data_IF_093771709859
#
_entry.id   IF_093771709859
#
_cell.length_a   1.000
_cell.length_b   1.000
_cell.length_c   1.000
_cell.angle_alpha   90.00
_cell.angle_beta   90.00
_cell.angle_gamma   90.00
#
_symmetry.space_group_name_H-M   'P 1'
#
loop_
_entity.id
_entity.type
_entity.pdbx_description
1 polymer ?
#
# COMPACT_ATOMS: atom_id res chain seq x y z
N UNK A 1 -15.59 -11.69 -4.45
CA UNK A 1 -14.44 -10.42 -3.99
C UNK A 1 -13.28 -11.84 -3.29
N UNK A 2 -13.61 -12.00 -1.78
CA UNK A 2 -12.46 -13.01 -1.36
C UNK A 2 -12.13 -14.08 -1.73
N UNK A 3 -11.31 -14.90 -1.73
CA UNK A 3 -11.21 -16.49 -1.83
C UNK A 3 -11.63 -17.69 -0.31
N UNK A 4 -12.38 -18.70 -0.60
CA UNK A 4 -12.97 -19.20 0.71
C UNK A 4 -11.51 -20.03 1.25
N UNK A 5 -10.33 -20.10 0.50
CA UNK A 5 -10.03 -20.79 1.31
C UNK A 5 -8.36 -20.14 2.41
N UNK A 6 -8.58 -18.46 1.62
CA UNK A 6 -7.36 -17.74 2.28
C UNK A 6 -8.19 -16.34 2.70
N UNK A 7 -9.02 -15.64 2.93
CA UNK A 7 -9.64 -15.16 2.91
C UNK A 7 -9.11 -13.49 3.20
N UNK A 8 -8.32 -13.39 3.58
CA UNK A 8 -7.36 -12.16 3.47
C UNK A 8 -6.58 -12.01 2.75
N UNK A 9 -6.79 -9.44 2.81
CA UNK A 9 -6.07 -9.11 1.62
C UNK A 9 -5.49 -8.26 2.30
N UNK A 10 -4.00 -8.00 1.01
CA UNK A 10 -4.01 -6.17 1.83
C UNK A 10 -4.93 -5.02 2.10
N UNK A 11 -4.34 -4.56 2.68
CA UNK A 11 -4.98 -3.32 3.54
C UNK A 11 -6.53 -3.79 4.45
N UNK A 12 -6.39 -5.50 4.92
CA UNK A 12 -6.95 -5.85 6.33
C UNK A 12 -6.51 -5.64 7.04
N UNK A 13 -6.52 -5.40 8.21
CA UNK A 13 -6.27 -5.77 9.54
C UNK A 13 -6.61 -7.01 10.45
N UNK A 14 -5.85 -7.78 10.89
CA UNK A 14 -6.21 -8.70 11.55
C UNK A 14 -5.61 -8.50 13.08
N UNK A 15 -6.51 -9.19 14.33
CA UNK A 15 -5.98 -8.99 15.69
C UNK A 15 -6.26 -10.50 16.90
N UNK A 16 -5.07 -10.04 17.32
CA UNK A 16 -4.96 -11.22 18.24
C UNK A 16 -5.06 -11.21 19.60
N UNK A 17 -5.63 -12.14 20.70
CA UNK A 17 -5.52 -12.44 21.99
C UNK A 17 -4.92 -11.51 22.51
N UNK A 18 -4.01 -11.08 22.46
CA UNK A 18 -2.69 -10.47 23.09
C UNK A 18 -2.55 -8.88 22.77
N UNK A 19 -3.68 -8.26 22.28
CA UNK A 19 -4.12 -6.85 22.07
C UNK A 19 -3.06 -6.60 20.55
N UNK A 20 -2.97 -7.28 19.85
CA UNK A 20 -2.08 -6.94 19.04
C UNK A 20 -2.93 -6.89 17.44
N UNK A 21 -2.98 -5.60 16.89
CA UNK A 21 -3.19 -5.72 15.49
C UNK A 21 -2.25 -5.18 14.69
N UNK A 22 -2.30 -5.78 13.46
CA UNK A 22 -1.49 -6.44 12.50
C UNK A 22 -1.92 -5.59 11.14
N UNK A 23 -1.47 -5.31 9.81
CA UNK A 23 -1.85 -4.70 8.92
C UNK A 23 -1.50 -5.86 7.96
N UNK A 24 -2.70 -6.65 6.88
CA UNK A 24 -1.90 -7.63 6.03
C UNK A 24 -1.14 -7.07 4.81
N UNK A 25 -0.73 -7.60 4.40
CA UNK A 25 0.31 -7.40 3.38
C UNK A 25 0.79 -8.67 2.13
N UNK A 26 0.37 -9.54 2.63
CA UNK A 26 0.26 -10.93 1.79
C UNK A 26 -1.24 -11.21 1.31
N UNK A 27 -1.33 -11.24 -0.22
CA UNK A 27 -2.60 -12.44 -0.84
C UNK A 27 -2.47 -13.47 -0.50
N UNK A 28 -1.53 -14.52 -0.47
CA UNK A 28 -1.09 -15.66 0.13
C UNK A 28 -0.75 -16.12 1.25
N UNK A 29 -1.05 -17.33 1.81
CA UNK A 29 -0.43 -18.34 3.04
C UNK A 29 1.05 -18.30 3.15
N UNK A 30 1.35 -17.93 3.84
CA UNK A 30 2.92 -18.57 4.64
C UNK A 30 3.02 -19.40 5.12
N UNK A 31 2.55 -20.47 5.59
CA UNK A 31 2.70 -21.78 6.35
C UNK A 31 1.54 -21.88 7.04
N UNK A 32 -0.05 -21.52 7.02
CA UNK A 32 -0.88 -21.46 7.59
C UNK A 32 -0.96 -20.07 8.24
N UNK A 33 0.30 -18.89 7.64
CA UNK A 33 0.07 -17.88 8.75
C UNK A 33 -0.06 -17.07 7.48
N UNK A 34 -0.73 -15.76 7.78
CA UNK A 34 -1.09 -14.31 7.16
C UNK A 34 0.22 -13.25 7.49
N UNK A 35 0.86 -13.11 6.16
CA UNK A 35 1.68 -12.60 6.31
C UNK A 35 1.37 -10.52 6.11
N UNK A 36 1.98 -10.00 7.30
CA UNK A 36 1.36 -8.86 7.65
C UNK A 36 2.51 -7.90 8.96
N UNK A 37 1.65 -6.58 8.97
CA UNK A 37 2.85 -5.91 9.85
C UNK A 37 2.56 -5.41 11.00
N UNK A 38 3.36 -5.61 12.24
CA UNK A 38 2.38 -4.86 13.36
C UNK A 38 2.47 -3.89 13.58
N UNK A 39 1.29 -2.79 13.83
CA UNK A 39 0.80 -1.45 13.99
C UNK A 39 0.07 -0.77 14.87
N UNK A 40 -0.51 -1.21 15.56
CA UNK A 40 -1.14 -1.07 16.99
C UNK A 40 -1.34 -1.98 17.73
N UNK A 41 -1.15 -1.63 19.52
CA UNK A 41 -0.77 -2.19 20.34
C UNK A 41 -1.82 -1.80 21.33
N UNK A 42 -2.26 -2.56 21.64
CA UNK A 42 -3.28 -2.13 23.22
C UNK A 42 -2.78 -2.42 24.05
N UNK A 43 -2.42 -1.63 25.04
CA UNK A 43 -1.96 -1.30 26.84
C UNK A 43 -3.15 -0.56 27.82
N UNK A 44 -2.88 -0.27 28.85
CA UNK A 44 -3.44 0.01 30.06
C UNK A 44 -4.32 1.50 29.49
N UNK A 45 -3.43 2.19 28.50
CA UNK A 45 -4.04 3.51 28.30
C UNK A 45 -4.77 3.32 26.80
N UNK A 46 -4.91 1.89 26.36
CA UNK A 46 -5.93 1.75 25.22
C UNK A 46 -4.95 1.34 23.95
N UNK A 47 -5.60 1.71 22.45
CA UNK A 47 -4.30 1.22 21.29
C UNK A 47 -3.53 2.68 21.17
N UNK A 48 -2.70 2.16 20.60
CA UNK A 48 -1.52 3.20 20.39
C UNK A 48 -0.65 2.70 19.12
N UNK A 49 -0.10 3.38 18.05
CA UNK A 49 0.25 2.88 16.90
C UNK A 49 1.64 2.63 17.26
N UNK A 50 2.14 2.20 16.60
CA UNK A 50 3.65 1.32 16.65
C UNK A 50 4.36 1.47 14.81
N UNK A 51 5.57 2.27 15.43
CA UNK A 51 6.54 1.92 13.95
C UNK A 51 7.31 0.42 14.18
N UNK A 52 8.12 0.44 12.83
CA UNK A 52 8.87 -0.74 12.47
C UNK A 52 9.91 -1.11 13.69
N UNK A 53 10.60 -0.46 13.96
CA UNK A 53 11.65 -0.47 15.10
C UNK A 53 10.79 -1.14 16.27
N UNK A 54 9.94 0.15 17.08
CA UNK A 54 9.00 -0.56 18.04
C UNK A 54 8.33 -2.27 18.11
N UNK A 55 7.78 -1.96 17.35
CA UNK A 55 7.09 -3.35 16.69
C UNK A 55 7.79 -4.92 16.50
N UNK A 56 9.00 -4.91 15.86
CA UNK A 56 10.33 -5.66 15.85
C UNK A 56 10.88 -5.80 17.25
N UNK A 57 11.10 -4.87 18.01
CA UNK A 57 11.55 -5.45 19.51
C UNK A 57 10.08 -5.78 20.10
N UNK A 58 9.29 -5.34 20.47
CA UNK A 58 8.02 -5.77 20.94
C UNK A 58 7.74 -7.36 20.56
N UNK A 59 7.92 -8.07 19.34
CA UNK A 59 7.82 -9.19 19.21
C UNK A 59 8.60 -10.23 19.46
N UNK A 60 9.86 -9.80 19.34
CA UNK A 60 11.24 -10.52 19.29
C UNK A 60 11.32 -11.03 21.01
N UNK A 61 10.54 -9.67 21.81
CA UNK A 61 10.56 -10.15 22.99
C UNK A 61 9.27 -10.78 23.80
N UNK A 62 8.18 -10.76 23.07
CA UNK A 62 7.08 -11.13 23.69
C UNK A 62 6.25 -11.98 22.74
N UNK A 63 6.58 -12.09 21.67
CA UNK A 63 5.95 -12.89 20.53
C UNK A 63 6.65 -13.32 19.38
N UNK A 64 8.06 -14.29 19.39
CA UNK A 64 8.93 -14.22 18.79
C UNK A 64 8.11 -15.52 17.63
N UNK A 65 7.03 -15.84 17.67
CA UNK A 65 5.73 -16.53 16.86
C UNK A 65 5.78 -16.01 15.70
N UNK A 66 5.55 -14.82 15.94
CA UNK A 66 5.43 -13.96 14.91
C UNK A 66 5.97 -13.19 13.70
N UNK A 67 7.51 -13.46 14.16
CA UNK A 67 8.20 -13.09 13.56
C UNK A 67 8.46 -14.55 12.54
N UNK A 68 8.65 -14.33 11.08
CA UNK A 68 8.30 -14.95 9.85
C UNK A 68 10.24 -14.63 9.23
N UNK A 69 10.47 -15.63 8.34
CA UNK A 69 11.46 -15.29 7.23
C UNK A 69 11.00 -16.66 6.03
N UNK A 70 10.99 -15.58 4.88
CA UNK A 70 10.26 -16.41 3.59
C UNK A 70 11.67 -16.91 3.61
N UNK A 71 11.84 -18.26 2.80
CA UNK A 71 12.55 -18.73 2.06
C UNK A 71 12.85 -18.46 1.01
N UNK A 72 11.13 -18.30 0.37
CA UNK A 72 10.96 -18.09 -0.91
C UNK A 72 11.51 -16.52 -1.86
N UNK A 73 11.74 -15.63 -0.74
CA UNK A 73 11.97 -14.17 -1.33
C UNK A 73 13.02 -13.44 -0.60
N UNK A 74 13.89 -14.54 0.08
CA UNK A 74 14.96 -14.21 1.25
C UNK A 74 14.85 -12.82 2.11
N UNK A 75 13.43 -13.08 2.64
CA UNK A 75 12.71 -11.48 3.50
C UNK A 75 11.97 -12.09 4.67
N UNK A 76 12.64 -10.78 5.57
CA UNK A 76 11.60 -11.33 7.10
C UNK A 76 10.64 -10.13 6.91
N UNK A 77 9.46 -10.22 7.76
CA UNK A 77 8.41 -9.87 7.92
C UNK A 77 7.65 -10.65 9.22
N UNK A 78 6.10 -10.09 9.53
CA UNK A 78 5.97 -10.76 10.37
C UNK A 78 4.64 -11.40 9.50
N UNK A 79 4.27 -12.24 10.44
CA UNK A 79 3.01 -13.29 10.21
C UNK A 79 3.07 -14.26 11.15
N UNK A 80 0.98 -14.11 11.24
CA UNK A 80 -0.04 -14.79 12.50
C UNK A 80 -0.34 -15.81 11.91
N UNK A 81 -0.39 -16.51 12.38
CA UNK A 81 -1.08 -17.91 12.35
C UNK A 81 -2.49 -17.63 12.17
N UNK A 82 -3.29 -17.92 11.44
CA UNK A 82 -4.86 -18.10 11.21
C UNK A 82 -5.65 -18.24 12.27
N UNK A 83 -5.29 -19.56 13.17
CA UNK A 83 -5.63 -19.81 14.63
C UNK A 83 -5.44 -18.53 15.73
N UNK A 84 -4.52 -17.62 15.18
CA UNK A 84 -4.31 -16.93 16.55
C UNK A 84 -5.16 -15.68 16.13
N UNK A 85 -6.47 -15.52 15.20
CA UNK A 85 -6.49 -14.43 14.71
C UNK A 85 -7.69 -14.27 15.20
N UNK A 86 -8.63 -13.71 15.97
CA UNK A 86 -9.63 -13.56 16.79
C UNK A 86 -10.74 -12.35 16.31
N UNK A 87 -10.25 -11.28 15.11
CA UNK A 87 -11.14 -10.06 14.72
C UNK A 87 -9.80 -10.26 13.26
N UNK A 88 -11.00 -10.07 12.42
CA UNK A 88 -10.51 -9.83 10.67
C UNK A 88 -11.25 -8.53 10.62
N UNK A 89 -10.86 -7.34 10.27
CA UNK A 89 -11.27 -6.08 10.38
C UNK A 89 -11.12 -6.12 8.30
N UNK A 90 -12.05 -5.92 8.15
CA UNK A 90 -12.72 -5.40 6.64
C UNK A 90 -12.82 -4.32 5.98
N UNK A 91 -12.18 -4.09 4.98
CA UNK A 91 -12.53 -2.61 4.60
C UNK A 91 -13.80 -2.69 4.18
N UNK A 92 -14.29 -3.53 3.36
CA UNK A 92 -15.90 -3.38 2.70
C UNK A 92 -16.74 -3.32 3.75
N UNK A 93 -16.38 -4.42 4.46
CA UNK A 93 -17.27 -4.43 5.82
C UNK A 93 -17.83 -3.11 6.65
N UNK A 94 -16.35 -2.20 6.51
CA UNK A 94 -16.53 -1.00 7.60
C UNK A 94 -17.22 -0.01 7.00
N UNK A 95 -17.09 0.30 5.29
CA UNK A 95 -17.39 1.13 5.01
C UNK A 95 -18.90 1.08 4.64
N UNK A 96 -19.29 0.10 4.55
CA UNK A 96 -20.83 -0.33 4.37
C UNK A 96 -21.44 0.23 5.51
N UNK A 97 -21.10 -0.22 7.03
CA UNK A 97 -21.06 0.19 7.70
C UNK A 97 -21.74 1.22 8.82
N UNK A 98 -20.34 2.18 8.23
CA UNK A 98 -20.57 3.90 8.20
C UNK A 98 -21.36 4.65 7.52
N UNK A 99 -21.47 3.94 6.04
CA UNK A 99 -22.40 4.51 5.33
C UNK A 99 -24.03 4.37 5.43
N UNK A 100 -24.52 3.34 6.47
CA UNK A 100 -25.64 2.68 6.82
C UNK A 100 -26.02 3.73 8.50
N UNK A 101 -25.10 4.54 8.93
CA UNK A 101 -24.91 5.22 9.98
C UNK A 101 -25.00 6.77 9.84
N UNK A 102 -25.83 7.44 10.79
CA UNK A 102 -25.12 9.20 10.62
C UNK A 102 -24.01 9.06 11.11
N UNK A 103 -23.22 10.28 10.23
CA UNK A 103 -21.69 10.36 10.96
C UNK A 103 -21.86 11.09 12.02
N UNK A 104 -20.90 10.19 13.24
CA UNK A 104 -20.94 10.39 14.97
C UNK A 104 -19.44 11.52 14.88
N UNK A 105 -18.68 11.53 13.73
CA UNK A 105 -17.45 12.33 14.41
C UNK A 105 -16.91 13.15 12.90
N UNK A 106 -16.22 14.60 12.60
CA UNK A 106 -16.37 15.32 11.62
C UNK A 106 -15.63 14.52 10.70
N UNK A 107 -14.21 13.83 10.68
CA UNK A 107 -13.93 12.64 9.93
C UNK A 107 -15.31 11.50 8.83
N UNK A 108 -15.82 10.82 9.82
CA UNK A 108 -17.51 10.31 8.98
C UNK A 108 -18.20 11.53 8.26
N UNK A 109 -18.16 12.35 8.59
CA UNK A 109 -18.87 13.37 7.50
C UNK A 109 -18.35 13.78 6.32
N UNK A 110 -16.71 14.10 6.94
CA UNK A 110 -16.06 13.94 5.86
C UNK A 110 -15.76 12.81 4.52
N UNK A 111 -15.98 11.28 5.04
CA UNK A 111 -16.40 10.56 4.28
C UNK A 111 -17.45 10.26 3.69
N UNK A 112 -18.74 10.02 4.32
CA UNK A 112 -19.85 10.64 3.72
C UNK A 112 -19.76 11.43 2.31
N UNK A 113 -19.46 12.58 2.38
CA UNK A 113 -19.89 13.77 1.19
C UNK A 113 -18.38 13.28 0.65
N UNK A 114 -17.12 12.54 0.98
CA UNK A 114 -16.26 12.06 -0.33
C UNK A 114 -16.55 11.04 -1.58
N UNK A 115 -17.56 10.09 -0.67
CA UNK A 115 -18.38 9.10 -1.16
C UNK A 115 -19.46 9.46 -1.89
N UNK A 116 -20.04 10.55 -1.56
CA UNK A 116 -21.35 11.11 -2.32
C UNK A 116 -20.42 11.49 -3.82
N UNK A 117 -19.46 12.56 -3.52
CA UNK A 117 -18.78 12.75 -4.97
C UNK A 117 -18.33 11.91 -5.86
N UNK A 118 -17.59 10.83 -5.15
CA UNK A 118 -17.09 9.66 -5.99
C UNK A 118 -18.62 8.95 -6.98
N UNK A 119 -19.68 9.22 -6.15
CA UNK A 119 -20.56 8.55 -6.99
C UNK A 119 -20.66 9.30 -7.96
N UNK A 120 -20.71 10.26 -7.85
CA UNK A 120 -21.21 11.78 -8.89
C UNK A 120 -20.41 11.72 -10.38
N UNK A 121 -19.09 10.84 -9.71
CA UNK A 121 -17.89 10.29 -11.17
C UNK A 121 -18.17 8.83 -11.32
N UNK A 122 -19.04 8.30 -11.51
CA UNK A 122 -20.03 6.97 -11.72
C UNK A 122 -18.83 5.83 -11.02
N UNK A 123 -18.35 6.02 -9.77
CA UNK A 123 -17.47 5.30 -8.94
C UNK A 123 -18.29 4.27 -8.67
N UNK A 124 -18.22 2.93 -8.58
CA UNK A 124 -19.22 1.48 -8.07
C UNK A 124 -18.38 1.70 -6.47
N UNK A 125 -19.46 2.09 -5.05
CA UNK A 125 -19.48 1.75 -3.95
C UNK A 125 -19.15 0.44 -3.47
N UNK A 126 -19.58 -0.70 -4.19
CA UNK A 126 -19.17 -1.96 -4.07
C UNK A 126 -17.95 -2.25 -4.39
N UNK A 127 -17.12 -1.60 -5.03
CA UNK A 127 -16.04 -1.98 -5.18
C UNK A 127 -14.90 -1.58 -4.40
N UNK A 128 -15.58 -0.50 -3.50
CA UNK A 128 -15.03 0.27 -2.44
C UNK A 128 -14.92 -0.24 -0.73
N UNK A 129 -14.11 -0.05 -0.13
CA UNK A 129 -13.30 -0.52 1.18
C UNK A 129 -12.87 0.83 2.22
N UNK A 130 -13.11 1.07 3.11
CA UNK A 130 -12.34 1.83 3.96
C UNK A 130 -10.75 1.23 5.15
N UNK A 131 -9.79 1.90 5.29
CA UNK A 131 -8.72 1.24 5.74
C UNK A 131 -8.13 2.00 6.57
N UNK A 132 -6.90 1.57 7.02
CA UNK A 132 -6.57 2.64 7.99
C UNK A 132 -7.37 2.93 9.15
N UNK A 133 -7.03 3.90 10.31
CA UNK A 133 -7.10 4.27 11.48
C UNK A 133 -9.00 4.19 11.83
N UNK A 134 -9.71 4.81 10.55
CA UNK A 134 -11.26 4.34 10.46
C UNK A 134 -11.65 2.64 10.80
N UNK A 135 -10.71 1.75 10.09
CA UNK A 135 -10.72 0.08 9.99
C UNK A 135 -11.78 -0.02 11.29
N UNK A 136 -10.35 0.54 12.61
CA UNK A 136 -10.26 -0.27 13.80
C UNK A 136 -10.73 0.88 14.90
N UNK A 137 -11.28 1.97 14.04
CA UNK A 137 -11.91 3.14 15.11
C UNK A 137 -11.00 3.82 15.61
N UNK A 138 -9.71 3.83 15.43
CA UNK A 138 -8.86 4.49 16.15
C UNK A 138 -8.05 6.05 15.34
N UNK A 139 -9.53 6.36 14.51
CA UNK A 139 -8.96 8.09 14.10
C UNK A 139 -9.08 8.97 14.91
N UNK A 140 -8.32 9.85 14.75
CA UNK A 140 -8.11 11.35 15.00
C UNK A 140 -8.58 12.10 14.58
N UNK A 141 -8.88 13.83 14.58
CA UNK A 141 -9.50 14.79 13.95
C UNK A 141 -8.55 14.73 12.90
N UNK A 142 -7.11 14.34 12.91
CA UNK A 142 -6.12 14.65 12.32
C UNK A 142 -5.72 13.59 11.68
N UNK A 143 -6.34 12.49 11.26
CA UNK A 143 -6.40 11.39 10.23
C UNK A 143 -6.54 11.62 8.70
N UNK A 144 -6.23 10.97 8.17
CA UNK A 144 -6.49 10.44 6.63
C UNK A 144 -7.38 10.42 6.68
N UNK A 145 -8.09 9.81 5.33
CA UNK A 145 -9.12 9.18 5.03
C UNK A 145 -8.22 8.34 4.02
N UNK A 146 -8.37 6.67 4.30
CA UNK A 146 -7.69 5.54 3.97
C UNK A 146 -8.61 4.62 2.78
N UNK A 147 -8.71 5.15 1.69
CA UNK A 147 -10.04 4.10 0.57
C UNK A 147 -9.06 2.97 0.28
N UNK A 148 -10.08 1.84 -0.05
CA UNK A 148 -9.50 1.13 -0.57
C UNK A 148 -10.24 0.40 -1.81
N UNK A 149 -9.54 0.40 -3.23
CA UNK A 149 -10.74 -0.08 -4.47
C UNK A 149 -9.86 -1.23 -4.70
N UNK A 150 -11.04 -2.48 -4.98
CA UNK A 150 -10.92 -3.24 -5.23
C UNK A 150 -11.13 -3.40 -6.60
N UNK A 151 -10.12 -4.30 -7.48
CA UNK A 151 -10.17 -4.46 -9.19
C UNK A 151 -9.05 -3.24 -9.79
N UNK A 152 -8.08 -3.76 -10.89
CA UNK A 152 -7.61 -2.93 -11.95
C UNK A 152 -8.73 -1.69 -12.25
N UNK A 153 -9.95 -2.11 -12.79
CA UNK A 153 -10.30 -1.37 -13.72
C UNK A 153 -10.95 -0.38 -12.93
N UNK A 154 -12.04 -0.58 -11.99
CA UNK A 154 -12.47 -0.02 -10.73
C UNK A 154 -11.27 1.18 -10.11
N UNK A 155 -10.17 0.65 -10.13
CA UNK A 155 -8.81 1.92 -9.43
C UNK A 155 -8.78 2.85 -10.52
N UNK A 156 -8.36 2.30 -11.73
CA UNK A 156 -8.24 3.40 -12.36
C UNK A 156 -10.07 4.44 -13.02
N UNK A 157 -10.88 3.99 -13.09
CA UNK A 157 -12.00 5.01 -12.65
C UNK A 157 -12.14 6.07 -11.46
N UNK A 158 -11.86 5.22 -10.57
CA UNK A 158 -11.98 6.31 -9.04
C UNK A 158 -10.60 7.16 -9.25
N UNK A 159 -9.51 6.66 -9.81
CA UNK A 159 -8.30 8.03 -10.09
C UNK A 159 -9.07 8.75 -11.20
N UNK A 160 -9.93 8.02 -12.06
CA UNK A 160 -9.79 9.17 -13.43
C UNK A 160 -10.93 10.03 -12.58
N UNK A 161 -11.87 10.07 -11.48
CA UNK A 161 -12.84 10.55 -10.97
C UNK A 161 -12.17 10.99 -10.14
N UNK A 162 -11.72 11.04 -9.31
CA UNK A 162 -10.06 12.09 -8.56
C UNK A 162 -10.07 13.06 -8.77
N UNK A 163 -9.41 12.87 -10.24
CA UNK A 163 -9.26 13.93 -11.32
C UNK A 163 -10.17 14.67 -11.81
N UNK A 164 -11.10 14.44 -11.87
CA UNK A 164 -12.16 15.39 -12.82
C UNK A 164 -13.21 15.65 -11.61
N UNK A 165 -13.11 15.02 -10.30
CA UNK A 165 -13.71 16.32 -8.96
C UNK A 165 -12.94 17.17 -8.71
N UNK A 166 -11.17 17.04 -8.52
CA UNK A 166 -10.21 18.12 -8.70
C UNK A 166 -10.52 19.12 -9.54
N UNK A 167 -10.82 18.89 -11.03
CA UNK A 167 -10.89 19.85 -11.84
C UNK A 167 -12.25 20.53 -11.74
N UNK A 168 -12.95 19.82 -11.16
CA UNK A 168 -14.61 20.87 -10.94
C UNK A 168 -14.33 21.46 -9.36
N UNK A 169 -13.48 21.48 -9.03
CA UNK A 169 -13.02 22.20 -7.64
C UNK A 169 -13.61 21.46 -6.28
N UNK A 170 -14.43 20.17 -6.87
CA UNK A 170 -15.68 19.18 -5.35
C UNK A 170 -14.06 18.80 -4.71
N UNK A 171 -12.68 18.11 -5.32
CA UNK A 171 -11.94 17.84 -4.17
C UNK A 171 -10.54 19.07 -4.66
N UNK A 172 -9.67 19.15 -3.58
CA UNK A 172 -8.35 19.79 -3.84
C UNK A 172 -7.29 19.23 -4.08
N UNK A 173 -6.26 19.23 -4.59
CA UNK A 173 -4.75 19.30 -4.81
C UNK A 173 -4.04 19.10 -3.10
N UNK A 174 -3.07 17.89 -3.13
CA UNK A 174 -2.30 18.88 -1.85
C UNK A 174 -1.57 19.99 -1.95
N UNK A 175 -1.66 20.77 -1.28
CA UNK A 175 -0.98 22.09 -1.35
C UNK A 175 0.36 21.78 -0.66
N UNK A 176 1.03 23.05 -0.79
CA UNK A 176 2.56 22.57 -0.49
C UNK A 176 2.74 22.22 0.95
N UNK A 177 2.60 22.69 1.58
CA UNK A 177 2.37 22.35 3.13
C UNK A 177 1.83 20.96 3.60
N UNK A 178 0.80 20.45 2.92
CA UNK A 178 0.48 19.10 2.83
C UNK A 178 0.87 18.19 2.23
N UNK A 179 1.98 18.20 0.72
CA UNK A 179 2.74 17.41 0.08
C UNK A 179 4.37 17.75 1.14
N UNK A 180 5.01 18.57 1.78
CA UNK A 180 5.99 18.30 2.94
C UNK A 180 5.20 17.70 3.93
N UNK A 181 4.55 17.31 4.46
CA UNK A 181 3.90 16.60 5.50
C UNK A 181 4.19 15.43 5.19
N UNK A 182 3.71 14.90 3.48
CA UNK A 182 3.21 13.89 3.11
C UNK A 182 4.72 13.37 2.36
N UNK A 183 5.91 13.97 2.00
CA UNK A 183 7.39 13.76 1.97
C UNK A 183 8.28 13.52 3.51
N UNK A 184 7.83 13.64 4.32
CA UNK A 184 8.38 13.72 5.60
C UNK A 184 8.10 12.35 6.16
N UNK A 185 6.40 11.93 6.09
CA UNK A 185 6.00 11.04 6.29
C UNK A 185 6.73 9.45 5.66
N UNK A 186 7.06 9.83 4.86
CA UNK A 186 7.42 9.35 3.12
C UNK A 186 9.29 8.18 3.31
N UNK A 187 9.75 9.58 4.11
CA UNK A 187 11.31 9.50 4.46
C UNK A 187 11.85 8.76 2.91
N UNK A 188 11.58 9.58 2.05
CA UNK A 188 11.99 9.03 0.57
C UNK A 188 13.57 9.37 0.17
N UNK A 189 14.22 8.81 -0.35
CA UNK A 189 15.70 9.39 -0.86
C UNK A 189 15.53 10.53 -1.89
N UNK A 190 14.46 10.96 -3.21
CA UNK A 190 14.37 11.82 -3.72
C UNK A 190 14.02 13.26 -3.04
N UNK A 191 14.68 13.69 -3.75
CA UNK A 191 14.53 15.42 -3.25
C UNK A 191 13.06 15.72 -3.24
N UNK A 192 12.98 16.99 -2.49
CA UNK A 192 11.45 17.05 -2.28
C UNK A 192 10.01 17.36 -3.49
N UNK A 193 11.12 18.05 -4.69
CA UNK A 193 10.97 18.54 -6.16
C UNK A 193 10.49 17.36 -6.86
N UNK A 194 11.48 16.44 -6.88
CA UNK A 194 11.26 15.37 -7.81
C UNK A 194 10.40 14.66 -7.01
N UNK A 195 10.42 14.44 -5.70
CA UNK A 195 9.19 13.27 -4.98
C UNK A 195 7.67 14.14 -5.27
N UNK A 196 7.91 15.41 -5.19
CA UNK A 196 6.19 16.28 -5.41
C UNK A 196 5.75 15.89 -7.03
N UNK A 197 6.72 15.99 -7.72
CA UNK A 197 6.50 15.57 -9.16
C UNK A 197 5.98 14.55 -9.32
N UNK A 198 6.66 13.45 -8.51
CA UNK A 198 6.07 11.91 -8.69
C UNK A 198 4.23 11.44 -8.14
N UNK A 199 4.27 12.08 -7.23
CA UNK A 199 3.62 12.24 -6.16
C UNK A 199 2.41 13.04 -6.81
N UNK A 200 1.72 14.29 -7.71
CA UNK A 200 1.06 14.66 -8.21
C UNK A 200 0.72 13.66 -9.18
N UNK A 201 1.71 13.48 -10.25
CA UNK A 201 0.77 12.44 -11.63
C UNK A 201 0.21 11.12 -10.95
N UNK A 202 0.34 10.62 -9.68
CA UNK A 202 -0.14 9.41 -9.31
C UNK A 202 -1.75 9.77 -9.28
N UNK A 203 -2.45 11.00 -8.86
CA UNK A 203 -3.88 11.17 -8.41
C UNK A 203 -4.49 10.26 -7.68
N UNK A 204 -3.57 9.69 -7.08
CA UNK A 204 -4.35 8.49 -5.65
C UNK A 204 -3.97 9.31 -4.55
N UNK A 205 -4.16 10.41 -4.28
CA UNK A 205 -4.04 11.27 -2.95
C UNK A 205 -4.91 12.95 -3.85
N UNK A 206 -5.36 13.17 -2.57
CA UNK A 206 -6.60 14.50 -2.78
C UNK A 206 -6.58 14.78 -1.27
N UNK A 207 -7.28 16.23 -1.45
CA UNK A 207 -8.11 16.82 -0.04
C UNK A 207 -9.66 17.06 -0.25
N UNK A 208 -10.26 16.37 0.89
CA UNK A 208 -11.66 16.79 1.09
C UNK A 208 -11.85 17.39 2.58
N UNK A 209 -12.38 18.98 2.44
CA UNK A 209 -12.69 19.81 3.54
C UNK A 209 -11.61 20.21 4.58
N UNK A 210 -10.59 20.11 3.79
CA UNK A 210 -8.98 20.10 4.71
C UNK A 210 -8.01 19.12 5.21
N UNK A 211 -9.08 17.61 5.10
CA UNK A 211 -8.64 16.60 5.30
C UNK A 211 -8.06 15.71 3.83
N UNK A 212 -6.76 15.06 4.49
CA UNK A 212 -6.30 14.19 3.28
C UNK A 212 -6.86 13.29 3.44
N UNK A 213 -7.01 12.67 2.09
CA UNK A 213 -7.48 11.29 1.34
C UNK A 213 -6.55 10.17 0.41
N UNK A 214 -6.36 8.96 0.57
CA UNK A 214 -6.02 8.15 -0.07
C UNK A 214 -6.91 7.13 -0.91
N UNK A 215 -6.29 6.81 -2.24
CA UNK A 215 -7.24 5.55 -2.62
C UNK A 215 -6.06 4.70 -3.13
N UNK A 216 -5.92 3.24 -2.38
CA UNK A 216 -5.30 2.36 -2.66
C UNK A 216 -5.81 0.99 -3.22
N UNK A 217 -5.07 0.30 -4.34
CA UNK A 217 -5.90 -0.82 -5.04
C UNK A 217 -5.33 -1.88 -4.38
N UNK A 218 -6.83 -2.94 -4.32
CA UNK A 218 -6.22 -4.56 -4.11
C UNK A 218 -7.11 -5.31 -5.01
N UNK A 219 -5.88 -6.06 -5.74
CA UNK A 219 -6.56 -6.72 -6.82
C UNK A 219 -7.43 -7.98 -6.41
N UNK A 220 -8.42 -8.24 -7.88
CA UNK A 220 -9.21 -9.43 -7.73
C UNK A 220 -8.24 -10.85 -7.73
N UNK A 221 -9.09 -11.38 -7.38
CA UNK A 221 -8.36 -13.16 -7.56
C UNK A 221 -8.05 -13.60 -8.48
N UNK A 222 -8.83 -13.35 -9.76
CA UNK A 222 -8.59 -13.67 -11.32
C UNK A 222 -8.01 -12.57 -11.51
N UNK A 223 -7.17 -11.45 -10.79
CA UNK A 223 -6.47 -10.47 -10.94
C UNK A 223 -4.65 -10.87 -10.90
N UNK A 224 -4.54 -11.66 -9.62
CA UNK A 224 -3.34 -12.16 -9.11
C UNK A 224 -2.49 -12.91 -9.96
N UNK A 225 -1.24 -12.87 -9.71
CA UNK A 225 -0.45 -13.39 -11.00
C UNK A 225 0.75 -13.96 -9.65
N UNK A 226 0.43 -15.61 -9.16
CA UNK A 226 1.08 -16.42 -8.21
C UNK A 226 2.46 -16.47 -8.44
N UNK A 227 3.28 -15.81 -7.60
CA UNK A 227 4.84 -15.93 -7.90
C UNK A 227 5.30 -17.24 -7.35
N UNK A 228 5.45 -17.98 -8.13
CA UNK A 228 6.48 -19.79 -7.39
C UNK A 228 7.91 -19.97 -7.78
N UNK A 229 8.43 -18.96 -7.93
CA UNK A 229 9.73 -18.53 -8.12
C UNK A 229 10.23 -18.28 -6.72
N UNK A 230 11.57 -18.90 -6.62
CA UNK A 230 12.23 -18.44 -5.20
C UNK A 230 13.54 -17.58 -5.44
N UNK A 231 13.83 -16.49 -4.97
CA UNK A 231 14.39 -15.63 -5.65
C UNK A 231 15.04 -14.93 -4.31
N UNK A 232 16.81 -15.07 -4.17
CA UNK A 232 17.93 -14.90 -3.57
C UNK A 232 18.50 -13.43 -3.74
N UNK A 233 18.67 -12.71 -2.62
CA UNK A 233 19.29 -11.44 -2.68
C UNK A 233 20.46 -11.70 -3.15
N UNK A 234 20.90 -10.23 -4.06
CA UNK A 234 22.83 -10.52 -4.41
C UNK A 234 22.94 -8.99 -4.49
N UNK A 235 22.81 -8.29 -3.46
CA UNK A 235 23.14 -6.90 -3.24
C UNK A 235 22.65 -6.25 -3.42
N UNK A 236 22.79 -5.03 -3.24
CA UNK A 236 22.13 -3.48 -4.18
C UNK A 236 22.78 -2.95 -5.51
N UNK A 237 21.94 -2.66 -6.53
CA UNK A 237 22.46 -2.38 -8.11
C UNK A 237 21.54 -0.82 -8.13
N UNK A 238 21.74 -0.07 -9.09
CA UNK A 238 21.49 0.40 -9.80
C UNK A 238 21.08 0.64 -10.74
N UNK A 239 20.18 0.95 -11.81
CA UNK A 239 19.94 0.54 -13.60
C UNK A 239 19.80 1.66 -14.10
N UNK A 240 19.89 2.17 -15.03
CA UNK A 240 18.77 2.99 -15.98
C UNK A 240 18.59 2.46 -17.10
N UNK A 241 16.98 2.45 -17.59
CA UNK A 241 16.34 1.61 -18.68
C UNK A 241 15.08 2.20 -19.00
N UNK A 242 14.41 2.21 -20.06
CA UNK A 242 12.88 2.44 -20.29
C UNK A 242 11.92 1.35 -19.80
N UNK A 243 10.62 2.26 -19.03
CA UNK A 243 9.43 1.08 -18.95
C UNK A 243 9.34 0.82 -20.43
N UNK A 244 8.68 -0.82 -20.35
CA UNK A 244 7.91 -0.99 -21.55
C UNK A 244 6.35 -1.34 -20.69
N UNK A 245 6.17 -1.79 -19.68
CA UNK A 245 4.87 -1.87 -19.29
C UNK A 245 4.44 -1.45 -17.80
N UNK A 246 3.65 -0.51 -17.98
CA UNK A 246 3.19 -0.16 -16.24
C UNK A 246 1.85 -0.66 -16.18
N UNK A 247 1.04 -1.82 -16.50
CA UNK A 247 -0.13 -2.04 -16.57
C UNK A 247 -0.61 -2.28 -15.04
N UNK A 248 0.65 -2.74 -14.12
CA UNK A 248 0.43 -3.37 -12.88
C UNK A 248 1.58 -2.03 -11.67
N UNK A 249 1.41 -1.03 -12.22
CA UNK A 249 2.16 0.12 -11.80
C UNK A 249 1.38 0.30 -10.34
N UNK A 250 -0.19 0.16 -10.14
CA UNK A 250 -0.51 0.78 -8.90
C UNK A 250 -1.24 -0.77 -8.43
N UNK A 251 -0.40 -1.96 -9.22
CA UNK A 251 -0.62 -3.43 -7.96
C UNK A 251 0.01 -3.48 -6.47
N UNK A 252 0.12 -4.36 -5.83
CA UNK A 252 0.79 -4.49 -4.36
C UNK A 252 1.34 -5.50 -4.27
N UNK A 253 2.67 -5.88 -5.00
CA UNK A 253 3.95 -5.14 -5.08
C UNK A 253 3.37 -4.21 -6.42
N UNK A 254 3.77 -2.97 -6.59
CA UNK A 254 3.99 -2.40 -7.93
C UNK A 254 5.19 -3.44 -8.72
N UNK A 255 4.08 -3.21 -9.88
CA UNK A 255 5.46 -3.83 -11.33
C UNK A 255 5.31 -3.52 -12.52
N UNK A 256 6.64 -3.29 -12.99
CA UNK A 256 7.06 -2.51 -13.98
C UNK A 256 7.93 -3.48 -14.73
N UNK A 257 7.34 -3.58 -16.40
CA UNK A 257 8.60 -4.74 -16.86
C UNK A 257 9.40 -3.08 -17.69
N UNK A 258 10.87 -3.65 -17.95
CA UNK A 258 11.65 -2.53 -18.34
C UNK A 258 12.88 -3.31 -19.50
N UNK A 259 13.21 -2.11 -20.55
CA UNK A 259 13.84 -2.93 -21.30
C UNK A 259 15.53 -3.08 -21.00
N UNK A 260 15.61 -4.06 -19.82
CA UNK A 260 16.71 -4.41 -19.69
C UNK A 260 16.89 -5.62 -19.61
N UNK A 261 18.37 -6.45 -20.15
CA UNK A 261 18.39 -8.09 -20.67
C UNK A 261 18.22 -8.54 -19.28
N UNK A 262 19.46 -7.94 -17.96
CA UNK A 262 19.50 -8.96 -16.95
C UNK A 262 18.16 -8.95 -16.24
N UNK A 263 17.82 -7.41 -16.06
CA UNK A 263 16.60 -7.44 -14.93
C UNK A 263 15.09 -6.79 -15.93
N UNK A 264 14.66 -7.61 -16.60
CA UNK A 264 13.28 -6.94 -17.17
C UNK A 264 12.40 -6.34 -16.40
N UNK A 265 12.44 -6.99 -15.15
CA UNK A 265 11.54 -6.33 -14.31
C UNK A 265 12.11 -5.82 -13.03
N UNK A 266 10.75 -4.63 -12.64
CA UNK A 266 11.39 -3.69 -11.20
C UNK A 266 10.19 -3.92 -10.55
N UNK A 267 10.11 -4.93 -9.13
CA UNK A 267 9.21 -4.48 -8.37
C UNK A 267 9.09 -3.77 -6.91
N UNK A 268 7.97 -3.48 -6.54
CA UNK A 268 7.91 -1.95 -5.42
C UNK A 268 6.99 -2.71 -4.24
N UNK A 269 7.47 -2.69 -3.05
CA UNK A 269 7.04 -3.54 -1.91
C UNK A 269 6.74 -2.05 -1.17
N UNK A 270 6.93 -0.93 -0.84
CA UNK A 270 6.69 0.18 -1.03
C UNK A 270 5.38 1.25 -1.55
N UNK A 271 4.94 1.70 -0.95
CA UNK A 271 3.62 2.12 -1.18
C UNK A 271 3.87 3.72 -1.61
N UNK A 272 5.54 4.09 -1.32
CA UNK A 272 6.03 5.06 -2.02
C UNK A 272 5.96 5.25 -3.95
N UNK A 273 6.56 4.23 -4.29
CA UNK A 273 6.97 4.09 -5.41
C UNK A 273 5.85 2.93 -6.40
N UNK A 274 4.92 3.12 -5.57
CA UNK A 274 3.53 2.43 -6.62
C UNK A 274 3.07 3.26 -7.50
N UNK A 275 2.20 3.24 -8.86
CA UNK A 275 2.23 4.40 -9.39
C UNK A 275 3.43 5.35 -10.06
N UNK A 276 4.79 4.85 -9.82
CA UNK A 276 6.14 5.80 -9.91
C UNK A 276 6.00 6.22 -11.17
N UNK A 277 5.99 5.45 -12.21
CA UNK A 277 6.04 5.08 -13.30
C UNK A 277 5.11 5.12 -14.60
N UNK A 278 5.35 5.50 -15.89
CA UNK A 278 4.52 4.95 -16.46
C UNK A 278 5.22 4.46 -18.01
N UNK A 279 4.75 3.75 -18.72
CA UNK A 279 5.28 3.56 -19.85
C UNK A 279 5.88 4.42 -20.72
N UNK A 280 7.16 4.26 -20.95
CA UNK A 280 7.86 4.68 -22.14
C UNK A 280 8.74 5.73 -21.65
N UNK A 281 8.92 6.14 -20.00
CA UNK A 281 9.29 6.61 -19.42
C UNK A 281 10.84 6.25 -19.40
N UNK A 282 12.40 6.63 -19.34
CA UNK A 282 13.44 6.69 -19.06
C UNK A 282 13.43 7.05 -17.52
N UNK A 283 14.02 5.93 -16.89
CA UNK A 283 14.02 5.84 -15.57
C UNK A 283 15.35 5.78 -14.85
N UNK A 284 15.61 6.07 -13.70
CA UNK A 284 16.91 5.58 -12.44
C UNK A 284 16.26 4.11 -11.98
N UNK A 285 16.67 3.29 -11.26
CA UNK A 285 16.25 2.58 -10.64
C UNK A 285 17.07 2.38 -9.40
N UNK A 286 16.99 2.33 -8.01
CA UNK A 286 18.16 1.64 -7.16
C UNK A 286 17.49 1.02 -6.25
N UNK A 287 17.74 -0.63 -6.22
CA UNK A 287 17.14 -1.31 -5.21
C UNK A 287 18.03 -2.71 -5.43
N UNK A 288 17.62 -3.76 -4.40
CA UNK A 288 18.28 -5.33 -4.13
C UNK A 288 17.75 -5.70 -5.58
N UNK A 289 19.20 -6.37 -5.97
CA UNK A 289 19.29 -7.21 -7.03
C UNK A 289 18.77 -8.83 -6.56
N UNK A 290 17.38 -9.12 -7.36
CA UNK A 290 17.46 -10.97 -6.70
C UNK A 290 17.30 -11.99 -7.90
N UNK A 291 17.76 -12.64 -7.97
CA UNK A 291 17.54 -14.07 -9.06
C UNK A 291 16.90 -14.77 -8.60
N UNK A 292 16.57 -15.69 -9.71
CA UNK A 292 16.14 -17.24 -9.30
C UNK A 292 16.78 -18.18 -9.71
N UNK A 293 17.29 -19.12 -9.27
CA UNK A 293 17.95 -20.27 -10.13
C UNK A 293 17.98 -20.59 -11.43
N UNK A 294 17.19 -19.94 -12.24
CA UNK A 294 17.76 -19.73 -13.72
C UNK A 294 18.60 -18.91 -14.16
N UNK A 295 18.78 -18.36 -13.15
CA UNK A 295 19.41 -16.86 -13.31
C UNK A 295 18.55 -15.72 -14.49
N UNK A 296 17.34 -15.54 -13.87
CA UNK A 296 16.31 -14.38 -14.09
C UNK A 296 16.68 -13.90 -12.76
N UNK A 297 16.37 -12.44 -13.35
CA UNK A 297 16.92 -11.20 -12.19
C UNK A 297 15.88 -10.51 -12.35
N UNK A 298 15.85 -9.56 -11.32
CA UNK A 298 14.96 -7.99 -11.04
C UNK A 298 15.25 -7.46 -10.39
N UNK A 299 14.50 -6.30 -10.08
CA UNK A 299 15.05 -5.07 -9.04
C UNK A 299 14.16 -4.89 -8.16
N UNK A 300 14.23 -4.71 -6.60
CA UNK A 300 13.21 -4.74 -5.68
C UNK A 300 13.65 -3.64 -5.14
N UNK A 301 12.41 -3.09 -4.99
CA UNK A 301 12.27 -1.50 -4.76
C UNK A 301 11.36 -1.43 -2.97
N UNK A 302 11.82 -1.51 -1.68
CA UNK A 302 10.93 -1.98 -0.86
C UNK A 302 11.65 -3.10 -0.30
N UNK A 303 12.88 -3.33 -0.44
CA UNK A 303 13.68 -4.78 0.12
C UNK A 303 13.16 -4.49 2.03
N UNK A 304 13.05 -3.41 2.20
CA UNK A 304 12.90 -3.15 3.69
C UNK A 304 11.62 -2.64 3.99
N UNK A 305 11.02 -2.28 4.72
CA UNK A 305 9.58 -1.53 5.34
C UNK A 305 9.84 0.12 4.69
N UNK A 306 11.02 0.17 5.49
CA UNK A 306 11.38 1.91 4.89
C UNK A 306 11.92 2.09 3.70
N UNK A 307 11.98 1.47 2.84
CA UNK A 307 12.87 1.06 1.59
C UNK A 307 14.22 2.17 1.69
N UNK A 308 14.65 2.36 2.93
CA UNK A 308 16.38 3.53 3.02
C UNK A 308 17.09 2.67 1.65
N UNK A 309 18.26 3.94 0.81
CA UNK A 309 18.58 3.81 -0.13
C UNK A 309 18.01 2.79 -1.33
N UNK A 310 16.75 3.18 -1.49
CA UNK A 310 15.98 2.46 -2.87
C UNK A 310 15.23 3.20 -3.28
N UNK A 311 14.98 3.38 -4.67
CA UNK A 311 14.32 4.55 -5.37
C UNK A 311 14.32 4.16 -6.64
N UNK A 312 12.85 4.64 -7.16
CA UNK A 312 12.21 4.76 -9.19
C UNK A 312 12.30 6.07 -9.07
N UNK A 313 12.90 6.55 -9.95
CA UNK A 313 13.39 8.11 -10.49
C UNK A 313 13.04 7.98 -11.95
N UNK A 314 11.90 9.15 -12.11
CA UNK A 314 12.37 9.51 -14.05
C UNK A 314 13.05 10.12 -14.15
N UNK A 315 14.66 10.17 -15.11
CA UNK A 315 15.14 10.92 -15.80
C UNK A 315 15.07 11.24 -17.15
N UNK A 316 15.67 12.27 -17.40
CA UNK A 316 15.49 12.96 -18.91
C UNK A 316 17.19 11.55 -19.82
N UNK A 317 16.34 11.43 -21.06
CA UNK A 317 17.14 10.71 -21.78
C UNK A 317 18.00 11.17 -22.43
N UNK A 318 19.48 11.28 -21.84
CA UNK A 318 20.58 11.42 -22.50
C UNK A 318 20.83 11.38 -23.90
#
# INVERSE_FOLDING_TARGET
>A
MRQTGFPFLPKDFIETEDGLIFAVVSYHSHDQKVGCFLRYVQDQHGWHKVDTEQANRLLERHHPEFLFYSSQFDAAFHAVPVNSIIHHHRPEQRLQQLLKQPAEDPLQHKLHKLIAILQQYSVDIDAMGLTGSMLINQQKATSDIDLVIYGREAFHQCRSAVKKAIADNLLQKLDITQMQENYQRRDSELDFDTFSWHEYRKCNKAMIDGSKFDIGMVCLSDELDIEHRHFLKQGIKTIQCRVTDDSRAFDFPARYRVDNALTPEIISFTHTYVGQVEKGEFIEVCGALECDASGTCRIVVGSTREARGEYIKVIEQK
#
